data_IF_011107769751
#
_entry.id   IF_011107769751
#
_cell.length_a   1.000
_cell.length_b   1.000
_cell.length_c   1.000
_cell.angle_alpha   90.00
_cell.angle_beta   90.00
_cell.angle_gamma   90.00
#
_symmetry.space_group_name_H-M   'P 1'
#
loop_
_entity.id
_entity.type
_entity.pdbx_description
1 polymer ?
#
# COMPACT_ATOMS: atom_id res chain seq x y z
N UNK A 1 5.14 -1.59 -10.09
CA UNK A 1 4.57 -2.27 -9.03
C UNK A 1 2.85 -1.58 -9.54
N UNK A 2 1.92 -2.55 -9.51
CA UNK A 2 0.78 -3.03 -10.20
C UNK A 2 -0.84 -2.75 -8.92
N UNK A 3 -0.50 -3.07 -7.78
CA UNK A 3 -0.93 -2.88 -6.78
C UNK A 3 0.04 -2.63 -5.49
N UNK A 4 -0.36 -1.65 -4.38
CA UNK A 4 -0.48 -2.03 -3.08
C UNK A 4 -1.68 -1.89 -2.10
N UNK A 5 -0.91 -3.16 -1.23
CA UNK A 5 -1.89 -3.36 0.34
C UNK A 5 -1.73 -3.45 1.39
N UNK A 6 -2.56 -2.45 2.70
CA UNK A 6 -2.48 -2.58 3.61
C UNK A 6 -4.03 -2.40 4.40
N UNK A 7 -3.23 -3.60 5.56
CA UNK A 7 -4.58 -3.74 6.60
C UNK A 7 -3.52 -3.57 8.04
N UNK A 8 -4.62 -3.16 8.91
CA UNK A 8 -4.22 -2.79 10.69
C UNK A 8 -2.77 -2.12 10.78
N UNK A 9 -3.17 -1.11 10.28
CA UNK A 9 -1.70 -0.16 10.05
C UNK A 9 -2.25 1.38 10.45
N UNK A 10 -2.00 1.84 11.62
CA UNK A 10 -2.09 3.43 11.93
C UNK A 10 -3.53 3.97 12.42
N UNK A 11 -4.13 4.44 11.36
CA UNK A 11 -5.58 4.63 10.98
C UNK A 11 -6.46 3.58 10.19
N UNK A 12 -5.99 2.64 9.60
CA UNK A 12 -6.25 2.06 8.73
C UNK A 12 -6.90 0.35 9.13
N UNK A 13 -7.55 0.29 9.41
CA UNK A 13 -8.05 -0.90 10.48
C UNK A 13 -8.22 -2.10 9.00
N UNK A 14 -9.44 -2.06 8.29
CA UNK A 14 -9.53 -3.09 7.35
C UNK A 14 -8.83 -2.78 5.87
N UNK A 15 -8.60 -3.94 5.00
CA UNK A 15 -7.97 -3.71 3.78
C UNK A 15 -7.92 -2.56 2.62
N UNK A 16 -7.05 -1.97 2.61
CA UNK A 16 -6.93 -0.80 1.52
C UNK A 16 -6.37 -0.91 0.71
N UNK A 17 -6.62 -0.93 -0.52
CA UNK A 17 -5.91 -1.19 -1.69
C UNK A 17 -5.70 -0.21 -2.63
N UNK A 18 -4.45 0.35 -3.40
CA UNK A 18 -4.24 1.01 -4.12
C UNK A 18 -4.09 0.58 -5.89
N UNK A 19 -4.74 0.40 -6.42
CA UNK A 19 -4.46 -0.45 -7.83
C UNK A 19 -3.84 0.87 -8.95
N UNK A 20 -3.02 0.69 -9.65
CA UNK A 20 -2.54 1.31 -10.92
C UNK A 20 -3.22 0.48 -11.82
N UNK A 21 -3.80 -0.75 -12.14
CA UNK A 21 -4.74 -1.37 -13.03
C UNK A 21 -5.59 -0.51 -13.80
N UNK A 22 -5.49 -0.65 -15.15
CA UNK A 22 -6.51 0.42 -15.88
C UNK A 22 -7.35 -0.45 -16.09
N UNK A 23 -9.12 0.23 -16.13
CA UNK A 23 -10.22 -0.61 -16.32
C UNK A 23 -10.11 -0.91 -17.70
N UNK A 24 -10.50 -2.54 -18.22
CA UNK A 24 -9.90 -2.72 -19.31
C UNK A 24 -11.42 -2.31 -20.07
N UNK A 25 -12.54 -2.07 -19.33
CA UNK A 25 -13.73 -1.46 -20.08
C UNK A 25 -14.10 -0.17 -20.13
N UNK A 26 -12.60 1.21 -20.15
CA UNK A 26 -12.65 2.30 -20.03
C UNK A 26 -11.80 2.72 -21.49
N UNK A 27 -12.77 2.76 -22.52
CA UNK A 27 -12.06 2.76 -23.74
C UNK A 27 -11.56 4.98 -23.73
N UNK A 28 -11.79 5.51 -23.05
CA UNK A 28 -11.13 6.88 -22.98
C UNK A 28 -10.10 6.90 -22.65
N UNK A 29 -9.26 8.11 -22.88
CA UNK A 29 -8.02 8.58 -22.69
C UNK A 29 -6.81 7.51 -22.58
N UNK A 30 -7.19 6.19 -23.69
CA UNK A 30 -6.23 5.39 -23.75
C UNK A 30 -4.79 5.22 -23.85
N UNK A 31 -4.55 6.67 -24.82
CA UNK A 31 -3.64 7.20 -25.74
C UNK A 31 -2.58 7.64 -24.24
N UNK A 32 -3.09 7.87 -22.81
CA UNK A 32 -2.09 7.94 -21.64
C UNK A 32 -1.87 6.81 -20.89
N UNK A 33 -2.22 5.65 -21.57
CA UNK A 33 -2.13 4.67 -20.69
C UNK A 33 -0.53 3.82 -20.44
N UNK A 34 0.23 3.17 -19.92
CA UNK A 34 1.04 2.34 -19.79
C UNK A 34 0.64 0.76 -19.92
N UNK A 35 1.58 0.62 -21.16
CA UNK A 35 1.49 -0.95 -21.50
C UNK A 35 2.53 -1.55 -20.60
N UNK A 36 2.49 -2.41 -20.08
CA UNK A 36 3.42 -3.57 -19.54
C UNK A 36 3.02 -5.26 -19.32
N UNK A 37 3.50 -5.70 -20.60
CA UNK A 37 2.98 -7.08 -20.55
C UNK A 37 1.98 -7.27 -21.54
N UNK A 38 0.96 -8.02 -21.11
CA UNK A 38 -0.47 -7.69 -21.35
C UNK A 38 -1.26 -7.02 -20.40
N UNK A 39 -0.19 -5.95 -19.55
CA UNK A 39 -1.62 -5.40 -18.75
C UNK A 39 -1.09 -4.10 -18.87
N UNK A 40 -2.28 -3.08 -18.61
CA UNK A 40 -2.26 -1.81 -19.10
C UNK A 40 -2.71 -1.28 -17.56
N UNK A 41 -1.83 0.41 -17.31
CA UNK A 41 -1.32 1.05 -15.95
C UNK A 41 -1.96 2.55 -16.47
N UNK A 42 -2.61 2.68 -15.42
CA UNK A 42 -2.75 4.59 -15.34
C UNK A 42 -1.47 4.60 -14.60
N UNK A 43 -0.93 5.91 -15.48
CA UNK A 43 0.43 6.38 -14.57
C UNK A 43 0.40 7.71 -13.96
N UNK A 44 -0.86 7.55 -13.25
CA UNK A 44 -1.26 8.81 -12.71
C UNK A 44 -2.25 8.30 -11.62
N UNK A 45 -2.53 8.33 -10.13
CA UNK A 45 -3.26 8.18 -9.40
C UNK A 45 -3.39 9.48 -8.50
N UNK A 46 -4.89 9.53 -8.30
CA UNK A 46 -4.94 10.82 -6.60
C UNK A 46 -5.28 10.44 -5.71
N UNK A 47 -5.05 10.11 -4.37
CA UNK A 47 -5.45 9.87 -3.34
C UNK A 47 -6.49 11.25 -2.29
N UNK A 48 -8.00 11.48 -2.52
CA UNK A 48 -8.83 12.66 -1.95
C UNK A 48 -9.21 11.73 -1.00
N UNK A 49 -9.89 13.12 0.27
CA UNK A 49 -10.86 12.63 1.27
C UNK A 49 -10.61 14.15 2.49
N UNK A 50 -11.88 13.96 3.16
CA UNK A 50 -11.48 14.78 4.37
C UNK A 50 -10.26 14.70 5.23
N UNK A 51 -9.95 15.99 5.76
CA UNK A 51 -8.50 16.00 6.65
C UNK A 51 -9.04 14.81 7.43
N UNK A 52 -7.76 14.46 8.40
CA UNK A 52 -7.52 13.05 8.89
C UNK A 52 -8.01 11.90 8.92
N UNK A 53 -8.85 11.73 7.61
CA UNK A 53 -9.16 10.24 6.79
C UNK A 53 -8.07 9.21 6.61
N UNK A 54 -6.92 9.42 6.91
CA UNK A 54 -5.73 8.83 6.85
C UNK A 54 -5.32 8.39 5.26
N UNK A 55 -5.24 9.65 4.90
CA UNK A 55 -4.74 9.31 3.40
C UNK A 55 -3.20 9.28 3.55
N UNK A 56 -2.70 10.27 4.33
CA UNK A 56 -1.02 10.15 4.88
C UNK A 56 -0.53 9.05 5.21
N UNK A 57 -1.81 7.99 5.70
CA UNK A 57 -1.35 6.63 6.74
C UNK A 57 -1.33 5.57 5.03
N UNK A 58 -1.99 5.66 4.53
CA UNK A 58 -1.69 4.44 3.04
C UNK A 58 -0.25 5.08 2.59
N UNK A 59 0.30 6.22 2.39
CA UNK A 59 2.23 6.69 2.00
C UNK A 59 2.64 6.50 3.01
N UNK A 60 2.30 6.65 4.11
CA UNK A 60 3.50 5.94 5.57
C UNK A 60 3.45 4.25 5.13
N UNK A 61 2.39 3.87 5.35
CA UNK A 61 2.73 2.26 5.27
C UNK A 61 3.47 1.73 3.72
N UNK A 62 3.39 2.01 2.87
CA UNK A 62 4.25 1.97 1.80
C UNK A 62 5.55 2.24 2.29
N UNK A 63 5.67 3.73 2.74
CA UNK A 63 7.34 3.65 3.16
C UNK A 63 7.91 3.07 3.74
N UNK A 64 7.34 2.55 4.94
CA UNK A 64 7.57 1.82 6.37
C UNK A 64 7.80 0.61 5.57
N UNK A 65 6.55 -0.16 4.82
CA UNK A 65 7.00 -1.53 3.94
C UNK A 65 8.19 -1.57 2.37
N UNK A 66 8.74 -0.65 2.26
CA UNK A 66 9.64 -0.31 1.69
C UNK A 66 11.38 -0.45 2.31
N UNK A 67 10.84 0.26 3.25
CA UNK A 67 12.08 0.35 4.33
C UNK A 67 12.36 -0.95 4.90
N UNK A 68 11.30 -1.34 5.40
CA UNK A 68 11.45 -2.82 5.86
C UNK A 68 12.35 -4.16 4.47
N UNK A 69 11.42 -4.04 3.52
CA UNK A 69 12.34 -4.86 2.92
C UNK A 69 13.37 -4.09 2.20
N UNK A 70 13.72 -3.12 2.29
CA UNK A 70 15.87 -2.79 2.06
C UNK A 70 16.63 -3.00 2.78
N UNK A 71 15.93 -3.11 4.35
CA UNK A 71 16.56 -3.55 5.31
C UNK A 71 16.83 -5.20 6.09
N UNK A 72 16.08 -5.86 5.24
CA UNK A 72 15.99 -7.03 5.55
C UNK A 72 16.88 -7.93 5.49
N UNK A 73 17.99 -7.97 4.69
CA UNK A 73 19.40 -8.68 5.47
C UNK A 73 20.52 -7.81 6.29
N UNK A 74 20.39 -6.84 6.90
CA UNK A 74 20.99 -6.10 7.68
C UNK A 74 20.14 -6.63 9.53
N UNK A 75 19.02 -7.12 8.79
CA UNK A 75 18.40 -7.06 10.80
C UNK A 75 18.99 -8.25 11.55
N UNK A 76 19.77 -7.88 12.84
CA UNK A 76 19.17 -9.47 13.55
C UNK A 76 17.88 -9.94 13.81
N UNK A 77 17.92 -11.22 14.58
CA UNK A 77 16.87 -11.89 15.38
C UNK A 77 15.37 -10.89 16.19
N UNK A 78 16.04 -10.25 16.72
CA UNK A 78 15.92 -9.44 17.70
C UNK A 78 15.34 -7.63 17.51
N UNK A 79 15.88 -7.67 16.27
CA UNK A 79 15.95 -6.25 15.93
C UNK A 79 13.61 -5.76 15.67
N UNK A 80 13.75 -5.00 16.58
CA UNK A 80 12.39 -4.25 16.61
C UNK A 80 11.83 -3.89 15.39
N UNK A 81 10.64 -3.53 14.66
CA UNK A 81 10.29 -3.44 13.31
C UNK A 81 9.75 -2.30 13.74
N UNK A 82 10.45 -0.95 13.49
CA UNK A 82 10.37 0.24 13.87
C UNK A 82 9.21 1.09 12.56
N UNK A 83 8.35 1.85 13.08
CA UNK A 83 7.47 2.58 12.49
C UNK A 83 6.57 1.53 11.78
N UNK A 84 6.38 0.56 12.57
CA UNK A 84 4.72 -0.65 12.32
C UNK A 84 4.12 -0.40 13.80
N UNK A 85 3.19 0.35 13.57
CA UNK A 85 1.96 0.62 14.60
C UNK A 85 0.49 -0.07 13.57
N UNK A 86 -0.03 -0.62 14.69
CA UNK A 86 -1.58 -1.70 14.75
C UNK A 86 -2.45 -0.12 14.73
N UNK A 87 -3.58 -0.50 14.13
CA UNK A 87 -4.63 0.09 14.62
C UNK A 87 -4.71 -0.03 15.91
N UNK A 88 -5.14 1.30 16.50
CA UNK A 88 -5.50 1.46 18.18
C UNK A 88 -6.58 1.62 18.53
N UNK A 89 -7.84 1.97 18.04
CA UNK A 89 -8.68 1.98 17.96
C UNK A 89 -9.92 0.65 18.56
N UNK A 90 -9.41 -0.13 18.23
CA UNK A 90 -9.52 -1.99 18.08
C UNK A 90 -8.59 -2.24 19.41
N UNK A 91 -8.83 -2.94 20.66
CA UNK A 91 -8.13 -3.78 21.68
C UNK A 91 -7.78 -5.08 20.85
N UNK A 92 -8.43 -5.92 20.29
CA UNK A 92 -8.35 -6.93 19.29
C UNK A 92 -6.99 -6.53 18.43
N UNK A 93 -6.95 -5.88 17.41
CA UNK A 93 -6.27 -5.37 16.34
C UNK A 93 -5.29 -4.71 16.58
N UNK A 94 -4.72 -4.60 18.36
CA UNK A 94 -3.22 -4.24 18.50
C UNK A 94 -2.01 -5.39 18.58
N UNK A 95 -3.19 -6.61 18.78
CA UNK A 95 -1.83 -7.73 19.07
C UNK A 95 -1.87 -8.33 17.51
N UNK A 96 -2.88 -8.13 16.73
CA UNK A 96 -2.89 -8.54 15.19
C UNK A 96 -1.53 -8.15 14.39
N UNK A 97 -1.26 -8.64 13.13
CA UNK A 97 0.11 -8.10 12.39
C UNK A 97 0.03 -6.91 11.73
N UNK A 98 -0.11 -6.15 11.64
CA UNK A 98 0.29 -5.27 10.17
C UNK A 98 0.50 -6.25 8.99
N UNK A 99 -0.68 -6.06 7.82
CA UNK A 99 -0.04 -6.38 6.69
C UNK A 99 0.16 -5.51 5.62
N UNK A 100 1.11 -6.20 4.72
CA UNK A 100 1.44 -4.80 3.40
C UNK A 100 1.61 -5.89 2.42
N UNK A 101 1.52 -5.52 1.48
CA UNK A 101 1.46 -6.58 -0.12
C UNK A 101 1.80 -5.54 -1.10
N UNK A 102 2.53 -5.90 -2.06
CA UNK A 102 3.13 -5.41 -3.36
C UNK A 102 3.22 -6.53 -4.35
N UNK A 103 2.10 -5.94 -5.64
CA UNK A 103 2.07 -6.68 -6.55
C UNK A 103 2.96 -5.72 -7.87
N UNK A 104 3.74 -6.25 -8.33
CA UNK A 104 4.54 -6.12 -9.77
C UNK A 104 4.46 -7.08 -10.63
N UNK A 105 4.46 -6.36 -11.82
CA UNK A 105 3.85 -7.34 -13.51
C UNK A 105 5.40 -6.69 -14.24
N UNK A 106 5.72 -7.60 -14.75
CA UNK A 106 7.08 -7.86 -15.47
C UNK A 106 7.10 -8.21 -16.82
#
# INVERSE_FOLDING_TARGET
>A
MSKFSTSNFRSIKDEVVLSMLANETDDVHTEYLCHVGAESLIPVAAIYGANAAGKSNILNAMNVAIGLIRQSDSRGINNILRGIDSFRFDEEMREQSTRFDFIFIT
#
